data_IF_429296635702
#
_entry.id   IF_429296635702
#
_cell.length_a   1.000
_cell.length_b   1.000
_cell.length_c   1.000
_cell.angle_alpha   90.00
_cell.angle_beta   90.00
_cell.angle_gamma   90.00
#
_symmetry.space_group_name_H-M   'P 1'
#
loop_
_entity.id
_entity.type
_entity.pdbx_description
1 polymer ?
#
# COMPACT_ATOMS: atom_id res chain seq x y z
N UNK A 1 87.51 18.23 -9.08
CA UNK A 1 87.25 17.22 -7.42
C UNK A 1 86.25 17.28 -7.12
N UNK A 2 85.64 16.15 -6.95
CA UNK A 2 83.80 15.75 -7.33
C UNK A 2 82.94 16.18 -6.43
N UNK A 3 81.56 16.52 -6.90
CA UNK A 3 80.39 16.69 -6.25
C UNK A 3 79.73 15.44 -5.86
N UNK A 4 79.53 15.60 -4.32
CA UNK A 4 78.70 14.20 -4.09
C UNK A 4 77.31 14.79 -4.51
N UNK A 5 76.01 13.91 -5.57
CA UNK A 5 75.13 13.89 -5.59
C UNK A 5 74.21 12.71 -4.47
N UNK A 6 73.41 13.43 -3.07
CA UNK A 6 72.75 13.15 -1.99
C UNK A 6 71.35 12.56 -3.48
N UNK A 7 71.28 11.38 -3.77
CA UNK A 7 69.45 11.36 -3.95
C UNK A 7 68.58 10.54 -2.80
N UNK A 8 68.01 11.91 -2.68
CA UNK A 8 66.72 11.62 -2.16
C UNK A 8 65.84 10.75 -1.98
N UNK A 9 65.42 9.66 -1.86
CA UNK A 9 64.00 8.63 -2.93
C UNK A 9 62.91 9.03 -2.30
N UNK A 10 61.78 9.91 -2.69
CA UNK A 10 60.64 10.41 -1.81
C UNK A 10 59.68 9.10 -2.40
N UNK A 11 59.44 8.32 -1.24
CA UNK A 11 58.17 7.22 -1.89
C UNK A 11 56.69 8.12 -1.33
N UNK A 12 56.45 8.31 -2.49
CA UNK A 12 54.74 9.23 -2.51
C UNK A 12 53.90 7.53 -2.35
N UNK A 13 53.16 7.87 -0.81
CA UNK A 13 52.56 6.42 -0.70
C UNK A 13 51.17 7.06 -1.28
N UNK A 14 50.71 6.79 -2.62
CA UNK A 14 49.05 7.02 -2.53
C UNK A 14 48.40 6.08 -1.68
N UNK A 15 47.82 6.10 -1.17
CA UNK A 15 46.34 6.12 0.37
C UNK A 15 45.18 6.13 -1.15
N UNK A 16 44.80 5.11 -1.40
CA UNK A 16 43.07 5.19 -2.02
C UNK A 16 42.62 4.69 -1.03
N UNK A 17 41.49 5.74 -0.60
CA UNK A 17 40.41 5.32 0.09
C UNK A 17 40.01 4.18 0.00
N UNK A 18 39.73 3.16 0.65
CA UNK A 18 38.74 1.87 0.28
C UNK A 18 37.39 2.59 1.11
N UNK A 19 36.86 2.53 0.35
CA UNK A 19 35.07 2.84 1.10
C UNK A 19 35.10 1.80 1.44
N UNK A 20 34.60 1.45 2.11
CA UNK A 20 34.16 0.33 3.42
C UNK A 20 32.86 0.35 2.97
N UNK A 21 32.19 -0.32 2.81
CA UNK A 21 30.74 -1.04 2.39
C UNK A 21 29.91 -1.23 3.56
N UNK A 22 29.57 0.32 4.49
CA UNK A 22 28.63 -0.11 5.44
C UNK A 22 28.04 -1.62 5.20
N UNK A 23 28.10 -2.46 6.08
CA UNK A 23 27.23 -3.62 6.52
C UNK A 23 25.73 -3.22 6.68
N UNK A 24 25.28 -3.93 5.33
CA UNK A 24 23.47 -3.91 5.57
C UNK A 24 22.88 -4.55 6.58
N UNK A 25 22.26 -4.07 7.48
CA UNK A 25 21.80 -4.59 8.65
C UNK A 25 21.34 -5.65 8.36
N UNK A 26 21.17 -6.40 8.88
CA UNK A 26 20.45 -8.11 8.73
C UNK A 26 19.07 -8.35 9.12
N UNK A 27 18.64 -9.37 8.09
CA UNK A 27 17.42 -9.53 8.68
C UNK A 27 16.63 -9.81 9.59
N UNK A 28 15.86 -9.39 9.83
CA UNK A 28 14.84 -9.94 11.29
C UNK A 28 14.11 -10.91 11.05
N UNK A 29 13.51 -11.94 11.45
CA UNK A 29 12.66 -13.23 11.70
C UNK A 29 12.53 -13.31 13.10
N UNK A 30 10.61 -13.70 13.33
CA UNK A 30 10.32 -14.00 14.04
C UNK A 30 9.25 -15.17 13.65
N UNK A 31 9.43 -15.99 14.53
CA UNK A 31 8.04 -17.12 14.50
C UNK A 31 7.25 -17.32 16.21
N UNK A 32 6.03 -17.09 15.71
CA UNK A 32 5.21 -17.40 16.53
C UNK A 32 4.13 -18.86 16.23
N UNK A 33 3.80 -19.23 17.53
CA UNK A 33 3.24 -20.50 17.12
C UNK A 33 3.57 -21.85 16.64
N UNK A 34 3.06 -23.21 15.85
CA UNK A 34 3.89 -23.72 15.49
C UNK A 34 3.41 -24.30 13.86
N UNK A 35 4.83 -24.19 12.71
CA UNK A 35 4.54 -23.28 11.58
C UNK A 35 4.10 -25.51 10.70
N UNK A 36 4.72 -26.23 11.86
CA UNK A 36 4.66 -27.75 11.36
C UNK A 36 2.74 -28.66 11.49
N UNK A 37 2.25 -27.23 11.98
CA UNK A 37 0.65 -28.14 12.27
C UNK A 37 0.22 -27.95 11.02
N UNK A 38 -0.78 -28.75 10.58
CA UNK A 38 -1.82 -28.95 9.05
C UNK A 38 -2.71 -27.70 9.37
N UNK A 39 -3.22 -26.99 8.28
CA UNK A 39 -4.17 -26.19 8.61
C UNK A 39 -5.32 -26.66 8.20
N UNK A 40 -6.37 -26.27 9.27
CA UNK A 40 -7.85 -26.37 9.76
C UNK A 40 -8.49 -26.67 8.25
N UNK A 41 -8.60 -25.49 7.67
CA UNK A 41 -9.79 -25.30 7.08
C UNK A 41 -8.83 -25.02 5.44
N UNK A 42 -9.73 -24.93 4.46
CA UNK A 42 -9.40 -24.68 3.36
C UNK A 42 -8.50 -22.97 2.82
N UNK A 43 -7.91 -23.08 2.24
CA UNK A 43 -7.36 -21.75 1.58
C UNK A 43 -8.35 -21.43 0.72
N UNK A 44 -8.94 -19.64 1.10
CA UNK A 44 -9.23 -19.24 -0.39
C UNK A 44 -8.99 -17.57 -0.46
N UNK A 45 -9.05 -17.02 -1.96
CA UNK A 45 -8.62 -15.51 -1.83
C UNK A 45 -9.51 -14.74 -1.62
N UNK A 46 -8.65 -13.59 -1.24
CA UNK A 46 -9.44 -12.30 -0.79
C UNK A 46 -8.01 -10.99 -0.37
N UNK A 47 -8.79 -9.96 -0.68
CA UNK A 47 -7.61 -8.65 -0.37
C UNK A 47 -8.01 -7.92 0.92
N UNK A 48 -7.58 -7.94 2.22
CA UNK A 48 -7.69 -7.33 3.14
C UNK A 48 -6.82 -5.85 3.02
N UNK A 49 -7.97 -4.83 3.11
CA UNK A 49 -7.51 -3.28 2.65
C UNK A 49 -7.45 -2.46 4.28
N UNK A 50 -6.25 -2.60 4.99
CA UNK A 50 -6.66 -1.36 6.12
C UNK A 50 -6.04 -0.15 5.91
N UNK A 51 -6.82 1.01 6.60
CA UNK A 51 -6.76 2.34 6.37
C UNK A 51 -5.66 2.67 7.48
N UNK A 52 -4.80 1.90 8.64
CA UNK A 52 -4.17 2.05 9.16
C UNK A 52 -4.88 1.89 10.72
N UNK A 53 -4.60 2.35 11.65
CA UNK A 53 -4.30 2.50 13.55
C UNK A 53 -4.87 1.11 13.67
N UNK A 54 -5.88 0.63 14.69
CA UNK A 54 -5.74 -0.67 15.49
C UNK A 54 -6.81 -1.49 13.71
N UNK A 55 -6.56 -2.72 14.11
CA UNK A 55 -7.66 -3.24 13.15
C UNK A 55 -8.94 -4.08 13.92
N UNK A 56 -9.82 -3.46 12.95
CA UNK A 56 -11.07 -4.52 13.16
C UNK A 56 -10.92 -6.12 13.33
N UNK A 57 -11.25 -7.11 14.64
CA UNK A 57 -11.68 -7.88 14.55
C UNK A 57 -12.03 -9.36 14.02
N UNK A 58 -12.89 -8.14 13.61
CA UNK A 58 -13.71 -9.41 12.36
C UNK A 58 -13.32 -9.26 10.82
N UNK A 59 -12.55 -8.16 10.15
CA UNK A 59 -11.71 -8.61 9.41
C UNK A 59 -10.68 -9.31 9.53
N UNK A 60 -9.86 -9.03 10.59
CA UNK A 60 -9.05 -10.34 10.65
C UNK A 60 -9.71 -11.56 10.75
N UNK A 61 -10.34 -11.95 11.57
CA UNK A 61 -11.01 -13.49 11.77
C UNK A 61 -11.45 -13.72 10.36
N UNK A 62 -12.15 -12.85 9.29
CA UNK A 62 -12.15 -13.10 7.82
C UNK A 62 -10.64 -13.17 7.38
N UNK A 63 -9.93 -12.45 7.62
CA UNK A 63 -8.25 -13.11 6.29
C UNK A 63 -8.07 -14.60 7.36
N UNK A 64 -8.08 -14.51 8.55
CA UNK A 64 -7.77 -15.70 9.06
C UNK A 64 -8.27 -17.20 8.02
N UNK A 65 -9.84 -17.01 8.24
CA UNK A 65 -10.61 -17.64 7.71
C UNK A 65 -10.19 -17.90 6.26
N UNK A 66 -9.56 -17.00 5.46
CA UNK A 66 -9.60 -17.18 4.03
C UNK A 66 -7.98 -18.08 4.02
N UNK A 67 -7.21 -17.95 5.21
CA UNK A 67 -6.06 -18.52 5.26
C UNK A 67 -6.34 -19.93 5.45
N UNK A 68 -7.46 -20.21 5.55
CA UNK A 68 -7.78 -21.65 5.99
C UNK A 68 -7.14 -22.15 7.98
N UNK A 69 -7.10 -20.68 8.58
CA UNK A 69 -6.43 -20.79 9.70
C UNK A 69 -5.13 -21.25 9.62
N UNK A 70 -4.72 -21.37 8.95
CA UNK A 70 -3.46 -21.92 8.59
C UNK A 70 -2.44 -20.93 9.14
N UNK A 71 -1.13 -20.71 8.08
CA UNK A 71 -0.01 -19.89 8.60
C UNK A 71 0.45 -18.48 7.79
N UNK A 72 0.62 -18.01 8.64
CA UNK A 72 0.47 -16.05 8.10
C UNK A 72 2.04 -15.66 7.91
N UNK A 73 2.35 -14.87 6.84
CA UNK A 73 4.27 -14.18 6.62
C UNK A 73 3.34 -13.02 6.52
N UNK A 74 3.74 -11.93 7.44
CA UNK A 74 4.33 -11.42 7.72
C UNK A 74 5.35 -10.37 7.22
N UNK A 75 4.83 -9.34 5.85
CA UNK A 75 6.50 -8.91 5.06
C UNK A 75 6.42 -7.68 6.13
N UNK A 76 7.79 -6.82 6.50
CA UNK A 76 7.82 -5.29 6.86
C UNK A 76 9.03 -5.19 5.77
N UNK A 77 9.20 -3.93 5.68
CA UNK A 77 10.35 -3.31 5.77
C UNK A 77 10.59 -2.36 6.22
N UNK A 78 9.75 -1.80 7.70
CA UNK A 78 10.49 -1.15 8.56
C UNK A 78 10.32 -1.74 9.96
N UNK A 79 8.99 -1.68 10.76
CA UNK A 79 9.08 -2.88 12.21
C UNK A 79 8.34 -3.48 11.89
N UNK A 80 8.15 -4.29 13.06
CA UNK A 80 6.71 -5.71 12.98
C UNK A 80 6.56 -6.72 13.77
N UNK A 81 7.15 -6.60 15.02
CA UNK A 81 6.38 -7.21 15.67
C UNK A 81 5.36 -7.42 16.57
N UNK A 82 4.71 -6.65 16.76
CA UNK A 82 3.30 -5.96 17.22
C UNK A 82 2.26 -6.29 16.15
N UNK A 83 2.46 -6.70 15.37
CA UNK A 83 1.23 -7.18 14.28
C UNK A 83 1.08 -8.71 14.41
N UNK A 84 2.13 -9.48 14.89
CA UNK A 84 2.18 -10.45 14.94
C UNK A 84 1.28 -11.41 16.17
N UNK A 85 2.14 -10.46 17.50
CA UNK A 85 1.59 -10.40 19.19
C UNK A 85 0.01 -10.46 18.91
N UNK A 86 -0.67 -9.23 17.93
CA UNK A 86 -1.79 -9.05 17.76
C UNK A 86 -2.48 -10.43 17.23
N UNK A 87 -1.97 -10.94 16.37
CA UNK A 87 -2.70 -12.00 15.52
C UNK A 87 -2.61 -13.09 16.22
N UNK A 88 -1.30 -13.58 17.00
CA UNK A 88 -1.74 -14.29 17.71
C UNK A 88 -2.29 -14.44 18.91
N UNK A 89 -3.03 -13.13 19.47
CA UNK A 89 -3.95 -13.43 20.44
C UNK A 89 -5.06 -13.27 20.49
N UNK A 90 -5.87 -13.50 18.62
CA UNK A 90 -6.99 -13.25 18.49
C UNK A 90 -7.47 -14.94 18.93
N UNK A 91 -8.88 -14.80 19.41
CA UNK A 91 -9.22 -15.67 19.88
C UNK A 91 -9.39 -16.83 18.66
N UNK A 92 -9.55 -16.26 17.60
CA UNK A 92 -9.89 -17.04 16.37
C UNK A 92 -8.30 -16.83 15.33
N UNK A 93 -7.17 -16.73 15.74
CA UNK A 93 -5.97 -16.49 14.86
C UNK A 93 -5.65 -17.71 14.10
N UNK A 94 -4.04 -17.35 13.28
CA UNK A 94 -3.81 -18.46 12.99
C UNK A 94 -2.99 -19.21 13.99
N UNK A 95 -2.52 -20.44 13.41
CA UNK A 95 -1.89 -21.33 13.76
C UNK A 95 -0.11 -21.45 14.15
N UNK A 96 0.15 -20.16 13.13
CA UNK A 96 1.24 -19.73 13.07
C UNK A 96 1.43 -18.44 12.48
N UNK A 97 2.76 -17.31 12.72
CA UNK A 97 2.95 -15.84 12.35
C UNK A 97 4.30 -16.30 12.05
N UNK A 98 4.13 -15.79 11.11
CA UNK A 98 6.43 -15.53 10.83
C UNK A 98 6.76 -14.14 10.20
N UNK A 99 7.20 -13.49 11.14
CA UNK A 99 7.59 -11.68 10.35
C UNK A 99 8.61 -11.64 9.94
N UNK A 100 9.24 -11.27 8.42
CA UNK A 100 10.06 -10.80 7.79
C UNK A 100 10.56 -9.23 7.80
N UNK A 101 11.44 -9.17 8.79
CA UNK A 101 11.42 -7.18 8.70
C UNK A 101 12.74 -7.51 7.64
N UNK A 102 12.73 -6.51 6.21
CA UNK A 102 13.43 -6.48 5.79
C UNK A 102 14.50 -5.01 5.80
N UNK A 103 15.89 -5.29 5.41
CA UNK A 103 16.65 -4.08 5.78
C UNK A 103 17.35 -3.50 4.49
N UNK A 104 17.37 -4.36 3.61
CA UNK A 104 18.01 -4.29 2.52
C UNK A 104 17.14 -4.58 1.31
N UNK A 105 17.83 -4.44 -0.42
CA UNK A 105 17.18 -5.08 -0.92
C UNK A 105 17.69 -6.37 -1.17
N UNK A 106 18.94 -7.02 -1.17
CA UNK A 106 19.79 -8.40 -1.48
C UNK A 106 18.97 -8.97 -0.89
N UNK A 107 17.97 -9.00 0.25
CA UNK A 107 17.44 -9.62 1.46
C UNK A 107 16.08 -10.23 0.39
N UNK A 108 15.85 -9.71 -0.46
CA UNK A 108 14.66 -9.99 -1.36
C UNK A 108 15.28 -11.24 -2.40
N UNK A 109 16.54 -11.63 -2.10
CA UNK A 109 16.87 -13.08 -2.82
C UNK A 109 17.25 -13.85 -2.06
N UNK A 110 16.65 -13.99 -0.70
CA UNK A 110 17.28 -15.05 0.24
C UNK A 110 16.80 -16.13 -0.49
N UNK A 111 16.94 -17.79 0.04
CA UNK A 111 16.61 -18.82 -0.24
C UNK A 111 15.56 -19.04 0.50
N UNK A 112 15.98 -18.89 1.80
CA UNK A 112 14.82 -19.07 3.36
C UNK A 112 14.01 -17.70 3.01
N UNK A 113 14.03 -16.87 2.78
CA UNK A 113 12.65 -15.77 2.51
C UNK A 113 12.08 -16.53 2.15
N UNK A 114 12.39 -16.48 0.48
CA UNK A 114 11.50 -16.97 -0.60
C UNK A 114 10.56 -18.31 -0.53
N UNK A 115 11.37 -19.27 0.43
CA UNK A 115 10.95 -20.11 0.73
C UNK A 115 9.74 -20.20 1.53
N UNK A 116 10.06 -19.20 3.10
CA UNK A 116 8.99 -18.87 3.68
C UNK A 116 7.41 -18.16 2.87
N UNK A 117 7.43 -16.98 2.16
CA UNK A 117 6.93 -16.74 1.58
C UNK A 117 5.92 -17.66 0.19
N UNK A 118 6.66 -18.76 -0.04
CA UNK A 118 6.30 -19.24 -1.27
C UNK A 118 5.36 -20.64 -0.76
N UNK A 119 5.54 -20.71 0.89
CA UNK A 119 4.23 -21.78 1.86
C UNK A 119 3.50 -20.85 2.40
N UNK A 120 3.21 -19.71 2.73
CA UNK A 120 2.51 -18.98 3.15
C UNK A 120 0.91 -19.52 3.07
N UNK A 121 0.17 -19.75 3.69
CA UNK A 121 -1.26 -19.78 3.48
C UNK A 121 -2.12 -18.29 3.24
N UNK A 122 -1.32 -16.88 4.12
CA UNK A 122 -1.98 -15.61 3.74
C UNK A 122 -0.59 -15.03 3.79
N UNK A 123 -0.75 -13.76 3.26
CA UNK A 123 0.27 -13.05 3.48
C UNK A 123 -0.28 -11.83 3.76
N UNK A 124 0.37 -10.63 4.66
CA UNK A 124 0.27 -9.18 5.36
C UNK A 124 1.28 -8.89 5.35
N UNK A 125 1.64 -7.41 4.46
CA UNK A 125 2.11 -6.40 4.68
C UNK A 125 1.84 -5.24 5.66
N UNK A 126 3.15 -5.09 6.44
CA UNK A 126 3.09 -4.48 7.29
C UNK A 126 2.75 -2.89 7.28
N UNK A 127 2.38 -2.24 8.12
CA UNK A 127 2.78 -0.35 7.72
C UNK A 127 4.06 0.34 7.68
N UNK A 128 4.50 0.75 7.99
CA UNK A 128 6.21 1.62 7.59
C UNK A 128 6.40 2.72 6.63
N UNK A 129 7.37 2.94 6.13
CA UNK A 129 7.97 3.47 5.34
C UNK A 129 7.62 2.85 3.79
N UNK A 130 6.62 3.85 3.02
CA UNK A 130 7.12 3.01 1.44
C UNK A 130 7.90 2.51 0.79
N UNK A 131 9.05 3.63 0.93
CA UNK A 131 9.50 3.86 0.22
C UNK A 131 11.04 2.28 0.20
N UNK A 132 10.71 2.12 1.41
CA UNK A 132 11.69 0.79 1.35
C UNK A 132 11.23 -0.02 0.79
N UNK A 133 9.62 -0.41 0.75
CA UNK A 133 8.89 -1.78 0.28
C UNK A 133 9.33 -1.53 -1.27
N UNK A 134 9.22 -0.27 -1.87
CA UNK A 134 9.85 0.11 -3.17
C UNK A 134 10.70 0.03 -3.36
N UNK A 135 11.94 0.39 -3.06
CA UNK A 135 13.52 -0.24 -2.65
C UNK A 135 13.59 -1.47 -2.74
N UNK A 136 13.18 -2.07 -2.18
CA UNK A 136 13.76 -3.62 -1.53
C UNK A 136 12.97 -4.44 -2.21
N UNK A 137 11.49 -4.52 -2.88
CA UNK A 137 10.71 -5.43 -3.47
C UNK A 137 10.32 -5.38 -4.74
N UNK A 138 10.27 -3.89 -5.52
CA UNK A 138 10.21 -3.75 -6.77
C UNK A 138 10.99 -4.67 -7.72
N UNK A 139 10.31 -5.34 -8.44
CA UNK A 139 11.28 -5.82 -9.86
C UNK A 139 11.66 -7.02 -9.03
N UNK A 140 11.51 -7.84 -7.78
CA UNK A 140 12.54 -9.05 -7.22
C UNK A 140 11.38 -9.69 -7.33
N UNK A 141 11.73 -11.14 -6.47
CA UNK A 141 11.49 -12.56 -6.54
C UNK A 141 10.33 -12.40 -5.71
N UNK A 142 10.68 -11.00 -4.46
CA UNK A 142 9.40 -10.89 -3.50
C UNK A 142 8.22 -10.78 -4.03
N UNK A 143 8.49 -9.39 -4.95
CA UNK A 143 7.14 -9.26 -5.62
C UNK A 143 6.59 -10.04 -6.66
N UNK A 144 7.49 -10.89 -6.93
CA UNK A 144 6.59 -11.95 -8.26
C UNK A 144 6.20 -12.99 -6.99
N UNK A 145 6.81 -13.33 -5.90
CA UNK A 145 5.84 -14.25 -4.96
C UNK A 145 4.69 -13.94 -4.73
N UNK A 146 4.55 -12.87 -4.55
CA UNK A 146 3.37 -11.82 -4.11
C UNK A 146 2.16 -12.10 -5.02
N UNK A 147 2.52 -11.74 -6.67
CA UNK A 147 1.55 -11.69 -7.88
C UNK A 147 1.47 -13.61 -7.48
N UNK A 148 2.27 -14.25 -7.66
CA UNK A 148 1.79 -15.79 -7.51
C UNK A 148 1.07 -16.59 -6.74
N UNK A 149 1.23 -15.50 -5.53
CA UNK A 149 0.44 -15.93 -4.08
C UNK A 149 -1.12 -15.47 -4.58
N UNK A 150 -1.25 -13.99 -5.00
CA UNK A 150 -2.33 -14.10 -5.38
C UNK A 150 -3.21 -15.04 -6.46
N UNK A 151 -2.63 -15.53 -7.58
CA UNK A 151 -3.04 -15.79 -8.23
C UNK A 151 -3.48 -17.22 -8.23
N UNK A 152 -2.26 -17.75 -6.83
CA UNK A 152 -2.69 -18.63 -6.74
C UNK A 152 -4.66 -19.02 -5.64
N UNK A 153 -5.05 -18.62 -5.69
CA UNK A 153 -6.33 -17.92 -4.98
C UNK A 153 -5.87 -17.91 -3.03
N UNK A 154 -4.68 -17.59 -3.18
CA UNK A 154 -4.38 -16.79 -1.68
C UNK A 154 -4.88 -15.59 -1.70
N UNK A 155 -4.81 -15.15 0.32
CA UNK A 155 -5.33 -13.84 0.66
C UNK A 155 -4.05 -12.93 0.95
N UNK A 156 -4.10 -12.27 0.55
CA UNK A 156 -2.84 -11.21 0.81
C UNK A 156 -3.77 -9.63 1.50
N UNK A 157 -3.33 -9.58 2.35
CA UNK A 157 -3.98 -7.98 3.32
C UNK A 157 -2.21 -6.51 3.22
N UNK A 158 -2.21 -5.79 4.07
CA UNK A 158 -2.12 -4.69 4.12
C UNK A 158 -2.36 -3.53 4.63
N UNK A 159 -1.47 -2.74 5.55
CA UNK A 159 -2.07 -1.89 6.42
C UNK A 159 -1.10 -0.29 5.95
N UNK A 160 -1.41 0.57 5.89
CA UNK A 160 -0.86 2.05 6.25
C UNK A 160 0.03 1.67 4.79
N UNK A 161 1.03 1.80 4.91
CA UNK A 161 2.19 1.57 3.85
C UNK A 161 1.88 0.26 2.99
N UNK A 162 1.60 -0.69 3.85
CA UNK A 162 1.57 -2.31 3.04
C UNK A 162 -0.21 -2.11 2.41
N UNK A 163 -0.96 -0.55 2.98
CA UNK A 163 -2.17 -0.82 1.78
C UNK A 163 -1.49 -0.21 0.49
N UNK A 164 -1.03 0.95 0.93
CA UNK A 164 -0.25 1.66 -0.64
C UNK A 164 0.17 0.60 -1.81
N UNK A 165 1.02 -0.19 -1.44
CA UNK A 165 1.75 -1.12 -2.03
C UNK A 165 1.09 -2.07 -2.30
N UNK A 166 -0.60 -2.35 -2.65
CA UNK A 166 -1.97 -2.97 -3.12
C UNK A 166 -2.32 -2.49 -4.40
N UNK A 167 -2.00 -0.87 -4.57
CA UNK A 167 -2.71 -0.52 -5.74
C UNK A 167 -1.91 -0.63 -7.03
N UNK A 168 -2.35 -0.64 -8.35
CA UNK A 168 -1.95 -0.52 -9.46
C UNK A 168 -1.09 0.41 -10.03
N UNK A 169 -1.32 1.71 -9.38
CA UNK A 169 -0.44 2.68 -9.32
C UNK A 169 -0.15 3.02 -7.66
N UNK A 170 0.50 3.55 -7.00
CA UNK A 170 0.61 3.49 -5.62
C UNK A 170 1.63 4.88 -5.19
N UNK A 171 1.59 5.58 -3.94
CA UNK A 171 2.29 6.56 -3.61
C UNK A 171 3.24 5.77 -2.71
N UNK A 172 4.37 6.22 -3.08
CA UNK A 172 6.14 5.49 -2.92
C UNK A 172 6.36 5.92 -1.99
N UNK A 173 6.16 7.66 -1.29
CA UNK A 173 6.94 8.33 -0.67
C UNK A 173 8.30 8.32 -0.69
N UNK A 174 9.14 8.48 -2.28
CA UNK A 174 10.40 8.39 -2.12
C UNK A 174 11.28 9.69 -1.79
N UNK A 175 10.72 10.05 -1.45
CA UNK A 175 11.26 11.92 -0.44
C UNK A 175 11.39 11.78 0.72
N UNK A 176 11.44 10.33 1.42
CA UNK A 176 11.35 10.50 2.83
C UNK A 176 10.28 11.22 3.53
N UNK A 177 9.51 11.78 3.19
CA UNK A 177 7.99 12.42 3.41
C UNK A 177 6.78 11.81 2.98
N UNK A 178 5.76 12.42 3.88
CA UNK A 178 4.44 12.39 3.22
C UNK A 178 3.58 13.50 2.88
N UNK A 179 3.51 13.71 1.20
CA UNK A 179 3.14 14.87 0.68
C UNK A 179 1.80 14.70 1.64
N UNK A 180 1.58 16.46 1.94
CA UNK A 180 -0.25 16.76 2.73
C UNK A 180 -0.90 17.12 1.09
N UNK A 181 -2.37 17.18 1.46
CA UNK A 181 -3.19 17.47 0.49
C UNK A 181 -2.99 19.17 -0.47
N UNK A 182 -2.35 19.97 1.02
CA UNK A 182 -2.30 21.26 0.42
C UNK A 182 -0.94 21.02 -1.29
N UNK A 183 -0.08 20.68 -0.41
CA UNK A 183 1.27 20.49 -1.17
C UNK A 183 1.06 19.79 -2.54
N UNK A 184 0.36 18.56 -2.72
CA UNK A 184 -0.57 17.59 -4.00
C UNK A 184 -0.88 18.47 -4.83
N UNK A 185 -1.93 19.07 -3.69
CA UNK A 185 -2.64 20.20 -5.04
C UNK A 185 -1.91 21.28 -5.92
N UNK A 186 -1.28 21.98 -4.98
CA UNK A 186 -0.12 23.22 -5.42
C UNK A 186 0.82 22.36 -6.33
N UNK A 187 1.23 21.40 -6.43
CA UNK A 187 2.07 20.83 -7.45
C UNK A 187 1.72 19.52 -7.98
N UNK A 188 0.80 19.10 -8.29
CA UNK A 188 0.43 17.65 -8.28
C UNK A 188 1.23 16.48 -9.52
N UNK A 189 2.40 17.58 -10.23
CA UNK A 189 3.36 16.82 -10.69
C UNK A 189 4.46 16.45 -10.42
N UNK A 190 4.71 17.77 -9.49
CA UNK A 190 6.06 17.73 -8.70
C UNK A 190 6.21 17.04 -8.39
N UNK A 191 7.92 16.82 -8.28
CA UNK A 191 8.89 15.66 -7.45
C UNK A 191 8.61 14.76 -6.52
N UNK A 192 7.60 15.40 -5.01
CA UNK A 192 7.12 15.08 -3.95
C UNK A 192 6.13 14.13 -3.92
N UNK A 193 5.44 14.15 -5.27
CA UNK A 193 4.13 13.60 -5.63
C UNK A 193 5.16 12.19 -6.50
N UNK A 194 5.40 11.21 -5.64
CA UNK A 194 6.57 10.06 -6.03
C UNK A 194 5.19 8.56 -6.20
N UNK A 195 4.63 8.99 -7.43
CA UNK A 195 3.89 7.77 -7.87
C UNK A 195 4.55 6.88 -8.83
N UNK A 196 4.07 5.89 -8.15
CA UNK A 196 5.13 4.47 -8.49
C UNK A 196 4.20 3.47 -9.59
N UNK A 197 4.43 2.44 -10.30
CA UNK A 197 4.08 1.40 -10.56
C UNK A 197 4.18 0.42 -11.00
N UNK A 198 4.17 -0.62 -11.16
CA UNK A 198 4.69 -2.43 -11.39
C UNK A 198 5.35 -2.76 -10.56
N UNK A 199 4.82 -2.76 -9.10
CA UNK A 199 5.14 -3.40 -7.92
C UNK A 199 4.31 -4.77 -7.62
N UNK A 200 3.06 -4.49 -7.96
CA UNK A 200 2.47 -6.02 -8.07
C UNK A 200 1.26 -5.82 -8.77
N UNK A 201 0.55 -6.93 -9.47
CA UNK A 201 -0.44 -7.15 -9.88
C UNK A 201 -1.67 -8.01 -9.81
N UNK A 202 -2.44 -7.32 -9.22
CA UNK A 202 -3.93 -7.72 -8.77
C UNK A 202 -5.28 -7.21 -9.87
N UNK A 203 -5.64 -8.02 -10.45
CA UNK A 203 -6.60 -7.73 -10.77
C UNK A 203 -7.95 -7.34 -10.61
N UNK A 204 -7.85 -7.60 -8.69
CA UNK A 204 -9.34 -6.80 -8.44
C UNK A 204 -8.76 -5.02 -8.14
N UNK A 205 -7.63 -4.47 -7.82
CA UNK A 205 -6.68 -3.26 -7.84
C UNK A 205 -6.95 -3.17 -8.99
N UNK A 206 -6.81 -3.48 -10.60
CA UNK A 206 -6.26 -2.76 -11.85
C UNK A 206 -7.20 -1.56 -11.88
N UNK A 207 -6.35 -0.47 -12.65
CA UNK A 207 -6.46 0.95 -12.16
C UNK A 207 -7.42 1.79 -10.66
N UNK A 208 -6.76 0.96 -9.78
CA UNK A 208 -6.60 1.72 -8.42
C UNK A 208 -5.24 2.36 -7.34
N UNK A 209 -5.71 3.20 -6.84
CA UNK A 209 -4.70 3.95 -6.21
C UNK A 209 -5.33 3.95 -5.15
N UNK A 210 -4.92 3.71 -3.41
CA UNK A 210 -5.13 3.39 -2.35
C UNK A 210 -4.39 4.43 -1.46
N UNK A 211 -5.06 4.65 -0.66
CA UNK A 211 -4.77 5.80 0.65
C UNK A 211 -4.73 5.55 2.03
N UNK A 212 -4.28 5.47 2.65
CA UNK A 212 -4.18 5.04 3.89
C UNK A 212 -4.70 6.27 5.18
N UNK A 213 -5.13 6.54 6.28
CA UNK A 213 -5.35 7.23 7.76
C UNK A 213 -6.30 8.46 6.87
N UNK A 214 -7.00 8.39 6.21
CA UNK A 214 -7.12 9.16 4.93
C UNK A 214 -8.03 10.09 5.72
N UNK A 215 -9.23 10.27 6.26
CA UNK A 215 -9.84 11.17 7.01
C UNK A 215 -8.96 11.95 7.73
N UNK A 216 -8.09 10.60 8.93
CA UNK A 216 -7.29 11.44 9.94
C UNK A 216 -6.42 12.41 9.34
N UNK A 217 -5.99 12.58 8.22
CA UNK A 217 -4.53 13.32 7.62
C UNK A 217 -5.01 14.48 6.63
N UNK A 218 -6.62 14.38 6.35
CA UNK A 218 -6.82 14.99 5.46
C UNK A 218 -6.40 15.02 4.03
N UNK A 219 -6.80 13.58 3.50
CA UNK A 219 -6.21 13.24 2.06
C UNK A 219 -6.55 13.42 0.92
N UNK A 220 -8.30 13.89 1.00
CA UNK A 220 -9.14 13.83 -0.13
C UNK A 220 -8.02 14.93 -1.45
N UNK A 221 -7.58 15.69 -0.89
CA UNK A 221 -6.94 16.22 -1.93
C UNK A 221 -5.62 15.89 -2.78
N UNK A 222 -4.49 15.55 -1.55
CA UNK A 222 -3.47 14.61 -2.04
C UNK A 222 -4.12 13.49 -3.16
N UNK A 223 -5.27 12.76 -3.01
CA UNK A 223 -5.72 11.43 -3.63
C UNK A 223 -6.57 11.80 -5.60
N UNK A 224 -6.62 13.20 -5.30
CA UNK A 224 -6.92 14.15 -6.20
C UNK A 224 -5.73 14.25 -7.08
N UNK A 225 -4.40 14.31 -6.47
CA UNK A 225 -3.15 14.71 -7.17
C UNK A 225 -2.46 13.43 -7.84
N UNK A 226 -2.57 12.54 -7.08
CA UNK A 226 -2.27 10.95 -6.76
C UNK A 226 -2.85 10.55 -8.42
N UNK A 227 -4.11 10.32 -8.50
CA UNK A 227 -4.70 9.94 -9.67
C UNK A 227 -4.52 11.17 -10.16
N UNK A 228 -4.18 12.53 -11.04
CA UNK A 228 -4.16 13.08 -11.89
C UNK A 228 -2.26 12.59 -12.15
N UNK A 229 -1.50 12.21 -11.21
CA UNK A 229 0.12 11.82 -11.40
C UNK A 229 -0.30 10.63 -12.19
N UNK A 230 -0.44 10.00 -11.61
CA UNK A 230 -1.14 8.44 -12.22
C UNK A 230 -1.42 8.04 -13.54
N UNK A 231 -2.43 9.19 -14.01
CA UNK A 231 -3.16 8.87 -15.40
C UNK A 231 -1.94 9.61 -16.08
N UNK A 232 -1.41 10.44 -15.92
CA UNK A 232 0.07 11.39 -17.18
C UNK A 232 -0.22 10.85 -18.42
N UNK A 233 0.46 9.52 -18.24
CA UNK A 233 0.62 8.42 -19.22
C UNK A 233 0.01 7.39 -19.60
N UNK A 234 -1.31 7.49 -19.13
CA UNK A 234 -2.52 6.44 -19.05
C UNK A 234 -2.76 6.27 -20.18
N UNK A 235 -2.75 5.42 -21.55
CA UNK A 235 -3.92 5.34 -22.21
C UNK A 235 -5.15 5.61 -22.19
N UNK A 236 -6.05 6.96 -23.22
CA UNK A 236 -7.31 7.13 -23.53
C UNK A 236 -8.03 6.19 -23.65
N UNK A 237 -7.59 4.68 -24.32
CA UNK A 237 -8.59 3.82 -24.72
C UNK A 237 -8.56 2.85 -23.16
N UNK A 238 -7.55 2.98 -22.00
CA UNK A 238 -8.10 2.33 -20.30
C UNK A 238 -8.91 3.05 -19.88
N UNK A 239 -9.71 2.59 -18.86
CA UNK A 239 -10.72 3.51 -18.35
C UNK A 239 -9.94 4.13 -17.22
N UNK A 240 -10.90 5.10 -16.61
CA UNK A 240 -9.82 5.95 -15.59
C UNK A 240 -9.85 5.19 -14.57
N UNK A 241 -8.86 5.63 -13.75
CA UNK A 241 -8.37 4.65 -12.57
C UNK A 241 -9.30 5.57 -11.64
N UNK A 242 -9.72 4.87 -10.27
CA UNK A 242 -10.21 5.22 -8.97
C UNK A 242 -9.22 5.37 -7.90
N UNK A 243 -9.64 6.42 -6.90
CA UNK A 243 -8.56 6.79 -5.62
C UNK A 243 -9.69 5.84 -4.71
N UNK A 244 -9.41 5.26 -3.95
CA UNK A 244 -9.79 4.37 -2.72
C UNK A 244 -8.78 5.10 -1.26
N UNK A 245 -9.37 5.98 -1.05
CA UNK A 245 -9.29 6.30 0.43
C UNK A 245 -9.68 5.43 1.53
N UNK A 246 -8.66 5.05 2.60
CA UNK A 246 -9.71 4.10 3.80
C UNK A 246 -9.07 4.93 5.19
N UNK A 247 -10.11 5.28 5.94
CA UNK A 247 -10.11 5.91 7.46
C UNK A 247 -9.38 5.19 8.17
N UNK A 248 -8.87 5.14 9.38
CA UNK A 248 -7.97 4.73 10.18
C UNK A 248 -9.15 3.72 10.88
N UNK A 249 -8.64 2.92 11.64
CA UNK A 249 -9.60 1.52 12.25
C UNK A 249 -10.84 1.15 11.54
N UNK A 250 -10.47 0.92 10.05
CA UNK A 250 -11.05 0.52 9.17
C UNK A 250 -10.78 -0.11 7.97
N UNK A 251 -11.22 -1.78 7.69
CA UNK A 251 -10.56 -1.65 6.58
C UNK A 251 -11.93 -2.53 5.43
N UNK A 252 -11.34 -2.64 4.56
CA UNK A 252 -12.43 -3.28 3.10
C UNK A 252 -11.88 -4.56 2.88
N UNK A 253 -13.14 -5.49 3.23
CA UNK A 253 -12.28 -6.90 3.12
C UNK A 253 -12.96 -7.01 1.71
N UNK A 254 -12.16 -7.48 0.69
CA UNK A 254 -12.29 -7.71 -0.53
C UNK A 254 -12.91 -9.19 -0.96
N UNK A 255 -13.67 -9.96 -1.63
CA UNK A 255 -14.40 -11.07 -1.93
C UNK A 255 -13.21 -11.79 -3.69
N UNK A 256 -13.04 -12.90 -4.09
CA UNK A 256 -12.19 -13.19 -4.90
C UNK A 256 -13.31 -12.61 -6.68
N UNK A 257 -14.68 -12.66 -6.28
CA UNK A 257 -15.74 -11.73 -7.24
C UNK A 257 -15.81 -10.32 -7.22
N UNK A 258 -14.65 -9.84 -6.51
CA UNK A 258 -14.45 -8.13 -6.46
C UNK A 258 -15.48 -7.58 -5.82
N UNK A 259 -15.91 -8.06 -4.84
CA UNK A 259 -17.59 -7.38 -4.25
C UNK A 259 -16.71 -7.47 -2.11
N UNK A 260 -16.96 -6.33 -2.26
CA UNK A 260 -16.55 -5.82 -0.85
C UNK A 260 -17.36 -5.13 0.34
N UNK A 261 -16.49 -5.66 1.72
CA UNK A 261 -17.65 -5.71 2.86
C UNK A 261 -16.64 -4.52 3.57
N UNK A 262 -16.94 -3.38 4.64
CA UNK A 262 -16.67 -2.59 5.77
C UNK A 262 -16.87 -3.18 6.53
N UNK A 263 -15.47 -3.09 7.48
CA UNK A 263 -15.15 -3.03 8.92
C UNK A 263 -14.80 -2.52 9.39
N UNK A 264 -15.50 -1.64 10.30
CA UNK A 264 -15.19 0.13 11.18
C UNK A 264 -15.11 -0.83 12.58
N UNK A 265 -14.15 -0.16 13.35
CA UNK A 265 -14.36 -0.03 14.59
C UNK A 265 -15.36 0.64 15.36
N UNK A 266 -15.56 2.50 14.45
CA UNK A 266 -16.48 2.68 15.18
C UNK A 266 -17.62 3.48 14.03
N UNK A 267 -18.82 3.66 13.92
CA UNK A 267 -19.56 3.93 13.21
C UNK A 267 -19.17 5.19 11.93
N UNK A 268 -17.79 5.98 12.22
CA UNK A 268 -17.64 7.03 11.68
C UNK A 268 -16.10 6.43 10.87
N UNK A 269 -15.88 4.92 10.57
CA UNK A 269 -15.11 4.39 9.45
C UNK A 269 -15.26 4.03 8.46
N UNK A 270 -14.92 5.46 7.32
CA UNK A 270 -15.15 5.51 5.93
C UNK A 270 -14.66 5.16 5.09
N UNK A 271 -14.72 4.69 3.90
CA UNK A 271 -14.10 4.37 2.80
C UNK A 271 -14.68 5.24 1.55
N UNK A 272 -13.52 5.72 0.90
CA UNK A 272 -14.13 7.05 0.08
C UNK A 272 -13.74 6.33 -1.11
N UNK A 273 -14.53 6.35 -2.45
CA UNK A 273 -13.99 6.24 -4.18
C UNK A 273 -14.42 7.69 -4.38
N UNK A 274 -12.83 7.97 -5.28
CA UNK A 274 -12.67 8.63 -6.03
C UNK A 274 -12.85 8.59 -6.92
N UNK A 275 -13.68 8.83 -8.25
CA UNK A 275 -13.96 8.84 -9.71
C UNK A 275 -12.34 9.53 -10.35
N UNK A 276 -11.46 9.18 -11.25
CA UNK A 276 -10.50 9.78 -11.58
C UNK A 276 -10.92 10.29 -13.05
N UNK A 277 -12.17 10.54 -13.58
CA UNK A 277 -12.55 10.78 -14.62
C UNK A 277 -11.98 12.23 -15.12
N UNK A 278 -12.35 12.92 -14.38
CA UNK A 278 -12.30 14.40 -14.51
C UNK A 278 -10.71 15.03 -13.73
N UNK A 279 -9.73 14.10 -13.51
CA UNK A 279 -8.39 14.04 -13.18
C UNK A 279 -7.75 13.58 -14.73
N UNK A 280 -7.97 13.06 -15.57
CA UNK A 280 -7.39 13.01 -16.92
C UNK A 280 -6.98 14.07 -17.47
N UNK A 281 -5.87 14.48 -17.77
CA UNK A 281 -5.13 15.47 -19.01
C UNK A 281 -5.48 17.01 -17.90
N UNK A 282 -4.90 16.83 -16.84
CA UNK A 282 -5.41 18.16 -15.85
C UNK A 282 -4.12 18.87 -16.38
N UNK A 283 -4.23 20.05 -15.66
CA UNK A 283 -3.23 21.25 -15.95
C UNK A 283 -1.11 21.15 -16.12
N UNK A 284 -1.04 21.33 -17.18
CA UNK A 284 0.52 21.38 -17.27
C UNK A 284 1.28 21.09 -16.17
N UNK A 285 2.43 20.47 -16.25
CA UNK A 285 3.33 20.10 -14.96
C UNK A 285 4.16 20.67 -14.00
N UNK A 286 3.79 22.17 -14.33
CA UNK A 286 3.76 23.34 -12.77
C UNK A 286 3.06 24.26 -12.49
N UNK A 287 1.71 23.73 -12.85
CA UNK A 287 0.22 24.43 -12.04
C UNK A 287 0.08 23.79 -11.25
N UNK A 288 -0.97 24.81 -10.30
CA UNK A 288 -1.97 23.90 -9.50
C UNK A 288 -2.98 23.26 -10.12
N UNK A 289 -4.00 22.02 -9.36
CA UNK A 289 -4.40 21.25 -9.89
C UNK A 289 -5.75 22.36 -10.10
N UNK A 290 -6.36 22.25 -11.23
CA UNK A 290 -7.29 22.48 -12.08
C UNK A 290 -8.06 21.44 -12.78
N UNK A 291 -9.07 20.86 -12.46
CA UNK A 291 -9.99 19.75 -12.71
C UNK A 291 -11.71 20.24 -13.12
N UNK A 292 -12.25 19.27 -13.78
CA UNK A 292 -13.83 19.21 -13.67
C UNK A 292 -14.47 18.56 -12.21
N UNK A 293 -15.91 18.90 -13.10
CA UNK A 293 -16.47 17.95 -11.44
C UNK A 293 -15.98 16.43 -11.23
N UNK A 294 -15.49 16.16 -9.94
CA UNK A 294 -14.83 15.02 -9.66
C UNK A 294 -16.10 14.37 -8.56
N UNK A 295 -16.72 13.17 -8.86
CA UNK A 295 -17.36 12.51 -8.10
C UNK A 295 -16.98 11.82 -6.84
N UNK A 296 -17.29 12.19 -5.85
CA UNK A 296 -16.92 10.94 -4.61
C UNK A 296 -17.62 10.48 -4.02
N UNK A 297 -17.29 9.06 -3.88
CA UNK A 297 -18.81 8.57 -3.12
C UNK A 297 -18.34 8.29 -1.81
N UNK A 298 -19.29 8.19 -0.62
CA UNK A 298 -18.70 7.51 0.76
C UNK A 298 -19.39 6.73 1.24
N UNK A 299 -18.79 5.30 1.44
CA UNK A 299 -18.92 4.33 1.62
C UNK A 299 -18.76 3.73 3.11
N UNK A 300 -19.87 3.26 3.98
CA UNK A 300 -20.00 3.28 5.06
C UNK A 300 -20.02 1.14 5.80
N UNK A 301 -20.45 0.66 6.73
CA UNK A 301 -20.51 -0.66 7.13
C UNK A 301 -21.70 -0.90 6.32
N UNK A 302 -22.57 -0.25 6.09
CA UNK A 302 -23.72 -0.24 5.51
C UNK A 302 -23.70 -0.78 4.09
N UNK A 303 -22.64 0.24 3.41
CA UNK A 303 -22.32 -0.70 1.97
C UNK A 303 -21.49 -1.01 1.45
N UNK A 304 -22.06 -1.57 0.07
CA UNK A 304 -21.02 -2.75 -0.35
C UNK A 304 -20.60 -1.92 -2.01
N UNK A 305 -19.09 -1.92 -2.01
CA UNK A 305 -18.35 -2.31 -2.51
C UNK A 305 -17.94 -3.10 -3.41
N UNK A 306 -17.79 -2.56 -5.16
CA UNK A 306 -17.45 -3.61 -6.16
C UNK A 306 -16.23 -3.15 -7.23
N UNK A 307 -15.13 -3.85 -7.00
CA UNK A 307 -13.35 -3.55 -7.14
C UNK A 307 -13.45 -4.46 -8.63
N UNK A 308 -12.66 -3.70 -9.31
CA UNK A 308 -12.06 -2.38 -9.69
C UNK A 308 -12.78 -1.70 -10.03
N UNK A 309 -14.06 -1.76 -10.59
CA UNK A 309 -15.09 -0.78 -10.78
C UNK A 309 -15.47 0.46 -10.07
N UNK A 310 -14.95 0.48 -8.43
CA UNK A 310 -15.40 1.70 -8.05
C UNK A 310 -17.04 1.62 -7.51
N UNK A 311 -17.64 0.91 -8.20
CA UNK A 311 -19.43 1.27 -8.01
C UNK A 311 -19.32 0.87 -6.41
N UNK A 312 -20.56 1.16 -5.88
CA UNK A 312 -21.35 1.62 -4.38
C UNK A 312 -22.85 1.41 -4.43
N UNK A 313 -22.94 0.50 -4.12
CA UNK A 313 -24.30 0.35 -3.74
C UNK A 313 -24.51 0.57 -2.09
N UNK A 314 -25.80 1.68 -1.89
CA UNK A 314 -26.05 2.21 -0.76
C UNK A 314 -25.17 3.13 -0.46
N UNK A 315 -24.48 3.95 -1.02
CA UNK A 315 -23.55 5.06 -0.90
C UNK A 315 -24.21 5.73 0.77
N UNK A 316 -23.45 6.05 1.79
CA UNK A 316 -23.62 6.99 2.61
C UNK A 316 -23.87 7.95 2.22
N UNK A 317 -23.07 8.81 1.18
CA UNK A 317 -23.34 10.08 0.60
C UNK A 317 -22.34 9.83 -0.62
N UNK A 318 -23.07 10.78 -1.33
CA UNK A 318 -22.64 11.14 -2.92
C UNK A 318 -22.02 12.60 -2.49
N UNK A 319 -20.77 13.02 -2.86
CA UNK A 319 -20.39 14.55 -3.13
C UNK A 319 -19.38 14.50 -4.51
N UNK A 320 -20.19 16.06 -4.89
CA UNK A 320 -19.12 16.56 -5.50
C UNK A 320 -18.10 17.94 -5.03
N UNK A 321 -17.42 17.59 -5.86
CA UNK A 321 -15.99 18.25 -6.03
C UNK A 321 -15.69 18.80 -6.99
N UNK A 322 -14.68 20.42 -7.03
CA UNK A 322 -13.71 20.41 -7.97
C UNK A 322 -12.58 20.90 -7.16
N UNK A 323 -11.01 20.81 -7.92
CA UNK A 323 -9.99 21.38 -8.00
C UNK A 323 -9.80 22.63 -8.61
N UNK A 324 -9.32 23.90 -8.06
CA UNK A 324 -9.58 25.07 -8.58
C UNK A 324 -8.44 26.01 -8.34
N UNK A 325 -7.13 26.00 -8.55
CA UNK A 325 -6.35 26.18 -8.78
C UNK A 325 -5.57 26.23 -7.19
N UNK A 326 -4.95 24.93 -6.78
CA UNK A 326 -4.58 24.14 -5.88
C UNK A 326 -5.55 24.15 -4.45
N UNK A 327 -7.26 24.18 -4.83
CA UNK A 327 -7.91 24.32 -3.29
C UNK A 327 -8.96 23.45 -4.07
N UNK A 328 -9.31 22.96 -3.03
CA UNK A 328 -10.30 21.63 -3.12
C UNK A 328 -11.54 22.36 -2.95
N UNK A 329 -12.55 22.34 -3.91
CA UNK A 329 -13.99 22.71 -3.46
C UNK A 329 -15.05 22.03 -3.36
N UNK A 330 -16.04 21.47 -2.54
CA UNK A 330 -17.21 20.94 -2.38
C UNK A 330 -17.98 21.42 -2.95
N UNK A 331 -18.45 21.36 -3.90
CA UNK A 331 -19.89 21.88 -4.43
C UNK A 331 -21.31 21.58 -4.09
N UNK A 332 -21.63 20.10 -4.12
CA UNK A 332 -22.63 19.58 -3.47
C UNK A 332 -22.62 18.36 -2.90
N UNK A 333 -23.30 18.03 -1.64
CA UNK A 333 -23.85 16.62 -1.18
C UNK A 333 -25.50 16.02 -1.52
N UNK A 334 -25.13 15.38 -1.72
CA UNK A 334 -26.35 13.94 -1.82
C UNK A 334 -26.15 12.92 -0.80
N UNK A 335 -26.75 12.90 0.37
CA UNK A 335 -27.36 11.82 1.35
C UNK A 335 -28.22 11.07 0.90
N UNK A 336 -27.43 9.75 0.98
CA UNK A 336 -28.52 8.31 1.00
C UNK A 336 -29.96 8.20 2.08
N UNK A 337 -30.81 8.39 1.21
CA UNK A 337 -32.04 8.15 1.82
C UNK A 337 -31.93 6.38 2.18
N UNK A 338 -31.70 6.07 3.56
CA UNK A 338 -32.05 4.79 3.89
C UNK A 338 -32.92 4.57 4.15
N UNK A 339 -34.16 3.75 2.86
CA UNK A 339 -35.14 3.17 3.15
C UNK A 339 -35.07 2.45 3.89
N UNK A 340 -35.80 2.61 5.21
CA UNK A 340 -36.32 1.71 6.00
C UNK A 340 -37.25 0.83 5.74
N UNK A 341 -36.65 -0.74 5.94
CA UNK A 341 -37.91 -1.61 5.86
C UNK A 341 -37.29 -2.38 7.07
#
# INVERSE_FOLDING_TARGET
MPRFFAFVLSLILTIAPVLAAEAEAPLERYVYGNPDVPREGAVSGGLLLNGGGARNPQALRWFFEKAGRGHIVILSASFGKDTAEEFMRHPQGPLSVEVLIFHARAQATDPAVLASIARADGIFISGGDQSRYVNFWRGTEVARLLDAHVAAGKPLGGTSAGLAMLGEKLYGAMDDGSITSKEALALPFGPANTIEGDFLHLPLLQGVITDSHFKERDRLGRLFAFLAKAQADRSDKAPAMIGLGIDEDTALVVEPDGSARIHAQTADGLVWIVDGTALRDVAPPMAPLTSGMVKVTVADANSRIHLPSGRVERPREEQVYRASEGTLVRLSTKASISAKR
#
